data_IF_941638861795
#
_entry.id   IF_941638861795
#
_cell.length_a   1.000
_cell.length_b   1.000
_cell.length_c   1.000
_cell.angle_alpha   90.00
_cell.angle_beta   90.00
_cell.angle_gamma   90.00
#
_symmetry.space_group_name_H-M   'P 1'
#
loop_
_entity.id
_entity.type
_entity.pdbx_description
1 polymer ?
#
# COMPACT_ATOMS: atom_id res chain seq x y z
N UNK A 1 -12.04 -13.83 19.24
CA UNK A 1 -11.20 -15.10 20.19
C UNK A 1 -11.46 -16.33 18.89
N UNK A 2 -10.89 -16.85 18.72
CA UNK A 2 -10.74 -18.32 17.58
C UNK A 2 -10.13 -19.21 18.13
N UNK A 3 -10.44 -20.61 19.01
CA UNK A 3 -9.19 -21.38 19.30
C UNK A 3 -9.00 -22.28 17.69
N UNK A 4 -8.41 -22.72 17.64
CA UNK A 4 -7.12 -23.49 16.88
C UNK A 4 -7.20 -24.52 17.66
N UNK A 5 -7.71 -25.73 17.41
CA UNK A 5 -7.60 -27.52 18.15
C UNK A 5 -6.41 -27.88 17.24
N UNK A 6 -5.33 -28.37 18.20
CA UNK A 6 -4.37 -29.21 17.31
C UNK A 6 -4.74 -30.35 18.17
N UNK A 7 -4.99 -31.49 17.06
CA UNK A 7 -5.06 -33.37 17.07
C UNK A 7 -3.42 -33.33 17.32
N UNK A 8 -3.32 -34.52 17.93
CA UNK A 8 -2.37 -34.83 18.38
C UNK A 8 -2.68 -36.33 17.78
N UNK A 9 -1.67 -36.74 16.81
CA UNK A 9 -1.88 -38.35 16.08
C UNK A 9 -0.94 -39.22 16.46
N UNK A 10 -0.46 -39.93 17.99
CA UNK A 10 0.38 -40.72 18.16
C UNK A 10 0.95 -42.12 16.83
N UNK A 11 1.78 -42.38 16.85
CA UNK A 11 1.92 -43.70 15.88
C UNK A 11 3.38 -44.71 16.50
N UNK A 12 3.31 -45.47 16.91
CA UNK A 12 4.05 -46.45 17.50
C UNK A 12 4.65 -47.50 15.92
N UNK A 13 6.29 -47.54 15.79
CA UNK A 13 6.91 -48.20 14.88
C UNK A 13 6.16 -49.89 15.32
N UNK A 14 6.26 -50.83 14.36
CA UNK A 14 7.31 -51.14 13.94
C UNK A 14 7.29 -52.10 12.47
N UNK A 15 8.70 -51.82 11.86
CA UNK A 15 8.91 -53.16 10.48
C UNK A 15 9.03 -53.02 9.31
N UNK A 16 9.92 -52.78 8.65
CA UNK A 16 11.03 -53.89 8.14
C UNK A 16 11.87 -53.08 7.19
N UNK A 17 13.09 -53.97 7.55
CA UNK A 17 14.54 -53.38 6.64
C UNK A 17 14.67 -54.11 5.77
N UNK A 18 15.46 -52.99 4.66
CA UNK A 18 15.74 -53.74 3.18
C UNK A 18 16.78 -52.24 2.72
N UNK A 19 17.53 -52.81 2.22
CA UNK A 19 18.93 -51.95 2.02
C UNK A 19 18.78 -51.18 0.47
N UNK A 20 18.57 -49.76 0.24
CA UNK A 20 18.66 -49.34 -1.29
C UNK A 20 19.29 -48.22 -0.92
N UNK A 21 20.91 -47.81 -1.37
CA UNK A 21 21.79 -47.05 -1.64
C UNK A 21 20.87 -45.85 -2.43
N UNK A 22 20.97 -44.55 -1.77
CA UNK A 22 20.35 -43.29 -2.85
C UNK A 22 21.25 -42.39 -2.27
N UNK A 23 21.85 -41.81 -2.90
CA UNK A 23 22.64 -40.44 -2.62
C UNK A 23 21.63 -39.56 -2.39
N UNK A 24 20.97 -39.27 -1.31
CA UNK A 24 20.41 -38.21 -0.71
C UNK A 24 20.84 -36.64 -1.01
N UNK A 25 20.02 -35.85 -2.03
CA UNK A 25 20.40 -34.56 -1.80
C UNK A 25 19.62 -34.63 -0.29
N UNK A 26 20.45 -33.83 0.43
CA UNK A 26 19.84 -33.08 2.14
C UNK A 26 18.91 -32.10 1.65
N UNK A 27 17.59 -32.10 1.27
CA UNK A 27 16.63 -31.52 1.37
C UNK A 27 16.33 -31.05 2.89
N UNK A 28 17.19 -30.68 3.84
CA UNK A 28 17.30 -30.53 4.99
C UNK A 28 16.27 -29.42 4.98
N UNK A 29 15.12 -30.11 5.93
CA UNK A 29 13.57 -28.94 5.86
C UNK A 29 14.56 -27.64 6.38
N UNK A 30 13.62 -26.34 6.14
CA UNK A 30 14.17 -25.02 5.67
C UNK A 30 13.54 -24.54 7.66
N UNK A 31 15.18 -24.41 7.55
CA UNK A 31 15.38 -23.74 9.50
C UNK A 31 14.31 -22.54 9.37
N UNK A 32 13.33 -22.34 10.13
CA UNK A 32 12.20 -20.98 10.07
C UNK A 32 12.92 -19.99 10.55
N UNK A 33 13.59 -20.16 11.75
CA UNK A 33 14.39 -19.51 12.81
C UNK A 33 15.61 -18.65 11.67
N UNK A 34 16.52 -19.55 11.03
CA UNK A 34 16.97 -19.32 10.32
C UNK A 34 16.81 -18.07 8.97
N UNK A 35 15.58 -18.44 8.61
CA UNK A 35 15.15 -17.48 7.38
C UNK A 35 14.42 -16.52 8.03
N UNK A 36 14.04 -16.30 9.18
CA UNK A 36 13.85 -14.74 9.75
C UNK A 36 14.98 -13.98 9.86
N UNK A 37 16.15 -14.78 10.63
CA UNK A 37 17.10 -14.14 10.71
C UNK A 37 17.80 -13.32 9.30
N UNK A 38 18.01 -14.38 8.82
CA UNK A 38 18.17 -13.77 7.06
C UNK A 38 17.28 -12.54 6.43
N UNK A 39 16.26 -12.78 6.82
CA UNK A 39 15.02 -12.22 5.91
C UNK A 39 15.08 -10.61 6.77
N UNK A 40 15.49 -10.32 8.26
CA UNK A 40 15.31 -9.19 9.29
C UNK A 40 16.82 -8.60 8.61
N UNK A 41 17.87 -9.20 8.26
CA UNK A 41 19.33 -9.03 8.14
C UNK A 41 19.29 -8.35 7.17
N UNK A 42 18.55 -8.62 5.96
CA UNK A 42 18.24 -8.64 4.49
C UNK A 42 17.89 -7.01 4.75
N UNK A 43 16.89 -6.91 5.40
CA UNK A 43 15.62 -5.55 4.93
C UNK A 43 16.40 -4.80 5.79
N UNK A 44 17.39 -4.73 6.84
CA UNK A 44 17.92 -3.95 8.00
C UNK A 44 19.35 -2.97 7.11
N UNK A 45 19.59 -4.40 6.13
CA UNK A 45 20.96 -3.39 5.00
C UNK A 45 20.02 -2.53 4.42
N UNK A 46 18.94 -2.65 3.77
CA UNK A 46 18.31 -1.44 3.57
C UNK A 46 17.81 -0.44 4.08
N UNK A 47 17.05 -0.66 5.33
CA UNK A 47 16.46 0.49 6.06
C UNK A 47 17.23 1.35 7.16
N UNK A 48 18.34 0.45 7.32
CA UNK A 48 19.03 1.31 8.15
C UNK A 48 20.05 2.48 7.38
N UNK A 49 20.41 2.14 6.50
CA UNK A 49 21.27 2.59 5.57
C UNK A 49 20.42 4.10 4.93
N UNK A 50 18.76 3.86 4.90
CA UNK A 50 17.69 4.60 4.44
C UNK A 50 17.07 6.06 5.60
N UNK A 51 17.63 5.74 6.42
CA UNK A 51 17.17 6.45 7.87
C UNK A 51 17.59 7.77 7.60
N UNK A 52 16.76 8.86 7.47
CA UNK A 52 17.04 10.37 7.43
C UNK A 52 17.94 10.60 8.33
N UNK A 53 17.88 10.50 9.97
CA UNK A 53 18.09 10.97 10.60
C UNK A 53 19.88 10.32 11.09
N UNK A 54 20.94 11.10 11.12
CA UNK A 54 22.60 10.90 11.63
C UNK A 54 22.21 10.41 12.70
N UNK A 55 21.62 10.62 13.60
CA UNK A 55 21.60 9.80 15.15
C UNK A 55 20.64 8.81 15.05
N UNK A 56 19.84 8.59 14.61
CA UNK A 56 19.21 7.06 14.75
C UNK A 56 20.17 6.36 14.36
N UNK A 57 21.06 6.20 12.42
CA UNK A 57 21.91 5.77 11.62
C UNK A 57 22.64 5.64 13.21
N UNK A 58 23.74 6.04 13.78
CA UNK A 58 24.65 5.74 14.79
C UNK A 58 24.01 4.93 15.98
N UNK A 59 22.73 5.16 16.72
CA UNK A 59 22.10 4.27 16.96
C UNK A 59 21.77 2.64 17.42
N UNK A 60 21.15 2.79 15.63
CA UNK A 60 21.16 1.47 15.35
C UNK A 60 22.52 0.22 15.10
N UNK A 61 23.19 0.93 14.84
CA UNK A 61 24.73 0.14 14.18
C UNK A 61 25.53 -0.34 15.55
N UNK A 62 25.64 0.01 17.13
CA UNK A 62 25.60 -1.02 18.20
C UNK A 62 24.72 -1.71 18.39
N UNK A 63 23.27 -1.95 18.23
CA UNK A 63 22.30 -2.98 18.15
C UNK A 63 22.63 -4.24 16.94
N UNK A 64 22.90 -3.48 15.84
CA UNK A 64 23.09 -4.66 14.48
C UNK A 64 24.32 -5.45 15.25
N UNK A 65 25.32 -4.27 15.50
CA UNK A 65 26.19 -5.42 16.36
C UNK A 65 25.83 -6.25 17.63
N UNK A 66 25.14 -5.91 18.17
CA UNK A 66 25.45 -6.69 19.35
C UNK A 66 24.45 -8.22 18.64
N UNK A 67 23.14 -8.24 18.17
CA UNK A 67 22.27 -9.28 17.90
C UNK A 67 22.93 -10.05 16.99
N UNK A 68 24.24 -8.99 16.00
CA UNK A 68 24.56 -10.43 15.18
C UNK A 68 26.12 -11.00 15.75
N UNK A 69 26.05 -11.15 17.44
CA UNK A 69 27.37 -11.41 18.16
C UNK A 69 27.20 -13.52 18.08
N UNK A 70 28.26 -14.46 17.73
CA UNK A 70 28.37 -15.22 18.23
C UNK A 70 27.32 -15.79 19.31
N UNK A 71 27.45 -15.28 20.11
CA UNK A 71 26.70 -16.10 21.51
C UNK A 71 24.52 -16.07 20.99
N UNK A 72 24.47 -15.28 20.11
CA UNK A 72 23.07 -15.34 20.35
C UNK A 72 22.68 -15.73 18.34
N UNK A 73 23.56 -16.92 17.92
CA UNK A 73 23.32 -17.87 16.99
C UNK A 73 23.20 -19.26 17.83
N UNK A 74 23.22 -19.48 19.16
CA UNK A 74 23.05 -20.44 19.95
C UNK A 74 21.47 -20.43 19.98
N UNK A 75 21.16 -22.24 19.49
CA UNK A 75 19.86 -22.34 19.55
C UNK A 75 18.97 -21.68 20.46
N UNK A 76 19.71 -21.73 21.86
CA UNK A 76 18.71 -21.08 22.97
C UNK A 76 18.45 -19.41 23.16
N UNK A 77 19.23 -18.74 22.41
CA UNK A 77 19.45 -16.89 21.69
C UNK A 77 18.62 -16.85 20.58
N UNK A 78 18.59 -17.70 19.54
CA UNK A 78 17.83 -17.28 18.34
C UNK A 78 17.21 -17.19 18.14
N UNK A 79 15.90 -17.40 18.49
CA UNK A 79 14.54 -16.84 19.12
C UNK A 79 14.24 -15.39 19.31
N UNK A 80 14.96 -15.17 20.78
CA UNK A 80 15.10 -14.02 21.20
C UNK A 80 15.93 -13.00 20.27
N UNK A 81 17.24 -13.08 19.69
CA UNK A 81 17.38 -12.26 18.68
C UNK A 81 16.27 -11.74 17.73
N UNK A 82 15.81 -12.97 17.36
CA UNK A 82 14.92 -12.72 16.49
C UNK A 82 13.69 -11.65 16.42
N UNK A 83 13.06 -11.81 17.62
CA UNK A 83 12.25 -10.82 17.93
C UNK A 83 12.61 -9.22 18.40
N UNK A 84 14.30 -9.31 19.13
CA UNK A 84 14.78 -7.76 18.74
C UNK A 84 15.02 -7.59 17.41
N UNK A 85 15.39 -8.36 16.42
CA UNK A 85 15.57 -7.63 15.25
C UNK A 85 14.73 -7.46 13.98
N UNK A 86 13.32 -8.20 14.88
CA UNK A 86 11.94 -7.77 14.04
C UNK A 86 11.20 -6.55 14.33
N UNK A 87 11.41 -6.38 16.37
CA UNK A 87 11.19 -4.71 16.49
C UNK A 87 11.74 -3.56 16.42
N UNK A 88 13.26 -4.08 15.93
CA UNK A 88 14.31 -3.00 15.16
C UNK A 88 13.63 -2.82 13.73
N UNK A 89 13.74 -3.92 12.83
CA UNK A 89 13.15 -3.63 11.82
C UNK A 89 11.84 -2.75 11.61
N UNK A 90 10.70 -3.22 12.65
CA UNK A 90 9.42 -1.92 12.69
C UNK A 90 9.84 -1.07 13.09
N UNK A 91 10.52 -0.94 14.35
CA UNK A 91 10.77 0.80 14.43
C UNK A 91 11.81 1.26 13.42
N UNK A 92 12.38 1.21 12.89
CA UNK A 92 13.05 2.06 11.44
C UNK A 92 12.17 1.84 10.33
N UNK A 93 11.23 1.13 9.88
CA UNK A 93 10.30 1.77 8.90
C UNK A 93 9.74 2.66 8.91
N UNK A 94 9.83 3.47 10.17
CA UNK A 94 9.20 4.89 10.69
C UNK A 94 10.25 5.44 10.78
N UNK A 95 11.10 5.79 9.75
CA UNK A 95 12.15 6.34 9.95
C UNK A 95 13.32 6.94 11.27
N UNK A 96 12.44 6.37 12.33
CA UNK A 96 13.40 6.99 13.45
C UNK A 96 13.68 5.69 14.47
N UNK A 97 14.53 5.90 15.94
CA UNK A 97 14.35 4.80 16.66
C UNK A 97 13.46 5.30 17.84
N UNK A 98 13.07 4.20 18.44
CA UNK A 98 11.95 4.16 19.31
C UNK A 98 12.23 2.97 20.27
N UNK A 99 11.55 3.66 21.68
CA UNK A 99 12.03 2.92 22.88
C UNK A 99 13.49 2.53 23.60
N UNK A 100 13.95 0.92 23.23
CA UNK A 100 14.56 0.62 23.73
C UNK A 100 15.73 0.77 23.05
N UNK A 101 15.80 1.44 21.49
CA UNK A 101 16.69 1.61 20.66
C UNK A 101 17.11 2.53 20.46
N UNK A 102 16.43 3.74 21.33
CA UNK A 102 16.91 5.05 21.69
C UNK A 102 18.74 4.89 22.39
N UNK A 103 19.08 3.89 22.99
CA UNK A 103 20.35 4.01 23.55
C UNK A 103 20.75 2.85 23.29
N UNK A 104 21.98 3.25 24.13
CA UNK A 104 23.07 1.99 23.35
C UNK A 104 22.57 0.32 23.89
N UNK A 105 22.93 -0.78 23.14
CA UNK A 105 22.97 -2.01 23.99
C UNK A 105 23.18 -2.54 25.08
N UNK A 106 22.69 -3.27 25.73
CA UNK A 106 23.61 -3.34 27.08
C UNK A 106 24.60 -4.27 26.85
N UNK A 107 25.37 -4.14 27.82
CA UNK A 107 27.31 -4.62 27.80
C UNK A 107 26.56 -6.15 28.05
N UNK A 108 26.06 -6.23 28.59
CA UNK A 108 25.20 -8.02 29.79
C UNK A 108 24.62 -8.44 28.48
N UNK A 109 24.03 -9.55 28.45
CA UNK A 109 22.74 -10.25 28.38
C UNK A 109 21.69 -9.59 28.00
N UNK A 110 21.10 -9.54 26.74
CA UNK A 110 19.77 -8.89 26.60
C UNK A 110 18.42 -9.47 27.86
N UNK A 111 17.91 -7.93 27.36
CA UNK A 111 16.81 -8.33 28.70
C UNK A 111 15.61 -9.16 27.97
N UNK A 112 14.78 -9.81 29.16
CA UNK A 112 13.54 -10.60 28.61
C UNK A 112 12.55 -9.58 27.86
N UNK A 113 11.93 -10.01 26.90
CA UNK A 113 11.07 -8.78 25.80
C UNK A 113 10.10 -8.46 26.89
N UNK A 114 9.24 -9.41 27.40
CA UNK A 114 8.18 -9.02 28.88
C UNK A 114 8.92 -8.07 29.84
N UNK A 115 10.08 -8.16 29.93
CA UNK A 115 10.23 -7.03 30.86
C UNK A 115 10.63 -5.50 30.76
N UNK A 116 10.66 -5.53 28.83
CA UNK A 116 10.88 -3.99 28.25
C UNK A 116 9.38 -3.23 28.70
N UNK A 117 9.14 -1.88 29.04
CA UNK A 117 8.27 -1.59 29.23
C UNK A 117 7.95 -0.88 27.59
N UNK A 118 6.36 -1.15 26.86
CA UNK A 118 5.94 -0.87 26.18
C UNK A 118 5.96 0.80 25.96
N UNK A 119 6.79 1.25 25.20
CA UNK A 119 6.44 3.09 25.27
C UNK A 119 5.05 3.27 23.92
N UNK A 120 4.18 4.08 24.21
CA UNK A 120 3.39 4.30 22.99
C UNK A 120 4.17 5.00 22.18
N UNK A 121 3.99 4.08 21.27
CA UNK A 121 4.05 4.99 19.53
C UNK A 121 3.65 6.31 19.06
N UNK A 122 4.56 6.79 18.86
CA UNK A 122 4.08 8.17 18.56
C UNK A 122 3.18 8.32 17.01
N UNK A 123 2.30 8.88 17.01
CA UNK A 123 1.06 9.13 15.85
C UNK A 123 2.00 9.22 14.54
N UNK A 124 1.87 8.45 13.56
CA UNK A 124 2.99 8.73 12.63
C UNK A 124 2.07 9.95 11.76
N UNK A 125 3.40 10.81 10.93
CA UNK A 125 2.67 12.33 10.34
C UNK A 125 1.23 12.34 9.44
N UNK A 126 1.44 11.30 8.64
CA UNK A 126 -0.22 10.89 8.34
C UNK A 126 -1.24 10.97 9.15
N UNK A 127 -1.66 10.43 9.89
CA UNK A 127 -2.34 10.29 11.10
C UNK A 127 -2.34 11.76 11.78
N UNK A 128 -1.54 12.47 11.67
CA UNK A 128 -1.40 14.06 11.96
C UNK A 128 -1.94 14.89 11.29
N UNK A 129 -2.04 14.88 9.97
CA UNK A 129 -2.61 15.23 9.01
C UNK A 129 -3.91 15.49 9.19
N UNK A 130 -4.15 17.08 9.03
CA UNK A 130 -5.50 17.88 9.32
C UNK A 130 -6.31 17.94 8.00
N UNK A 131 -5.60 17.73 6.82
CA UNK A 131 -6.02 18.50 5.84
C UNK A 131 -8.01 17.64 5.27
N UNK A 132 -7.52 16.41 5.55
CA UNK A 132 -8.96 15.85 5.30
C UNK A 132 -10.17 16.56 5.78
N UNK A 133 -10.05 16.37 7.08
CA UNK A 133 -10.81 17.24 8.43
C UNK A 133 -10.94 18.34 7.91
N UNK A 134 -10.12 19.53 7.90
CA UNK A 134 -10.17 20.83 7.04
C UNK A 134 -11.00 20.71 5.96
N UNK A 135 -10.50 19.74 4.72
CA UNK A 135 -11.39 20.24 3.23
C UNK A 135 -12.75 19.40 3.66
N UNK A 136 -13.17 18.78 4.07
CA UNK A 136 -14.71 18.33 4.77
C UNK A 136 -15.42 19.84 5.63
N UNK A 137 -14.88 20.24 6.41
CA UNK A 137 -15.07 21.12 7.19
C UNK A 137 -15.51 22.47 6.74
N UNK A 138 -14.90 22.97 5.58
CA UNK A 138 -14.77 24.26 4.63
C UNK A 138 -15.78 24.16 3.64
N UNK A 139 -16.71 22.45 3.25
CA UNK A 139 -17.60 22.41 2.83
C UNK A 139 -18.54 23.47 2.72
N UNK A 140 -19.27 24.04 2.20
CA UNK A 140 -20.55 24.94 2.19
C UNK A 140 -22.04 24.07 2.89
N UNK A 141 -22.63 25.14 3.30
CA UNK A 141 -23.53 24.59 3.99
C UNK A 141 -24.62 24.12 3.50
N UNK A 142 -24.51 24.15 2.27
CA UNK A 142 -26.05 23.94 0.67
C UNK A 142 -25.01 22.97 0.11
N UNK A 143 -23.97 22.31 0.43
CA UNK A 143 -23.67 21.46 -0.15
C UNK A 143 -24.24 19.96 -0.17
N UNK A 144 -24.44 19.68 -1.35
CA UNK A 144 -25.00 18.44 -1.82
C UNK A 144 -24.14 17.14 -1.79
N UNK A 145 -24.08 15.93 -0.86
CA UNK A 145 -23.79 14.70 -0.85
C UNK A 145 -24.37 14.00 -2.03
N UNK A 146 -23.12 13.18 -2.09
CA UNK A 146 -23.38 12.09 -2.90
C UNK A 146 -24.13 10.99 -2.30
N UNK A 147 -25.34 10.47 -3.22
CA UNK A 147 -25.99 9.16 -3.18
C UNK A 147 -25.54 8.24 -2.68
N UNK A 148 -25.89 7.11 -2.02
CA UNK A 148 -25.21 5.96 -2.17
C UNK A 148 -25.38 5.24 -3.55
N UNK A 149 -24.55 4.57 -4.01
CA UNK A 149 -24.35 3.84 -5.47
C UNK A 149 -24.61 2.04 -4.97
N UNK A 150 -24.83 1.40 -4.10
CA UNK A 150 -24.79 0.22 -3.32
C UNK A 150 -26.01 0.26 -2.79
N UNK A 151 -26.47 0.80 -1.97
CA UNK A 151 -27.68 0.95 -0.76
C UNK A 151 -28.82 1.20 -1.33
N UNK A 152 -30.11 0.75 -1.94
CA UNK A 152 -31.23 1.25 -2.43
C UNK A 152 -32.32 2.03 -1.37
N UNK A 153 -31.78 1.23 -0.03
CA UNK A 153 -32.62 2.04 1.25
C UNK A 153 -31.40 2.71 1.90
N UNK A 154 -31.98 4.00 2.77
CA UNK A 154 -31.03 4.83 3.43
C UNK A 154 -30.92 3.59 5.11
N UNK A 155 -32.01 2.64 5.31
CA UNK A 155 -31.91 1.81 6.45
C UNK A 155 -30.58 0.78 6.36
N UNK A 156 -30.26 0.49 5.16
CA UNK A 156 -29.13 -0.50 4.86
C UNK A 156 -28.21 0.25 4.90
N UNK A 157 -27.92 1.42 4.28
CA UNK A 157 -26.69 2.48 4.87
C UNK A 157 -26.29 2.81 6.34
N UNK A 158 -27.28 2.91 7.11
CA UNK A 158 -27.17 3.14 8.53
C UNK A 158 -26.66 2.29 8.96
N UNK A 159 -26.76 0.51 8.57
CA UNK A 159 -26.33 -0.65 9.32
C UNK A 159 -25.15 -0.98 8.53
N UNK A 160 -24.35 -0.65 7.09
CA UNK A 160 -23.17 -1.11 6.85
C UNK A 160 -22.27 0.17 7.18
N UNK A 161 -22.00 0.12 8.54
CA UNK A 161 -20.55 1.03 9.07
C UNK A 161 -19.63 -0.05 9.95
N UNK A 162 -19.65 -0.83 9.77
CA UNK A 162 -18.87 -2.25 10.19
C UNK A 162 -16.98 -1.96 9.64
N UNK A 163 -17.05 -1.68 8.86
CA UNK A 163 -15.23 -1.41 8.67
C UNK A 163 -15.18 0.04 8.13
N UNK A 164 -15.63 0.74 8.93
CA UNK A 164 -15.50 2.52 8.68
C UNK A 164 -14.11 2.55 9.40
N UNK A 165 -13.59 2.36 10.61
CA UNK A 165 -12.43 2.74 10.77
C UNK A 165 -11.48 2.55 10.27
N UNK A 166 -11.08 1.31 9.43
CA UNK A 166 -10.13 0.65 8.97
C UNK A 166 -10.19 1.52 7.37
N UNK A 167 -11.12 1.62 7.04
CA UNK A 167 -11.62 2.29 5.40
C UNK A 167 -11.27 3.62 5.72
N UNK A 168 -11.64 3.95 6.53
CA UNK A 168 -11.62 6.04 6.94
C UNK A 168 -9.63 6.26 7.25
N UNK A 169 -8.99 5.04 8.10
CA UNK A 169 -7.19 5.10 7.95
C UNK A 169 -6.58 4.80 6.50
N UNK A 170 -6.94 4.11 5.79
CA UNK A 170 -6.80 3.40 4.31
C UNK A 170 -6.53 4.54 3.77
N UNK A 171 -8.00 5.63 3.75
CA UNK A 171 -8.40 6.55 2.71
C UNK A 171 -6.97 7.80 3.19
N UNK A 172 -7.47 8.16 4.57
CA UNK A 172 -5.74 9.48 5.29
C UNK A 172 -4.61 8.76 4.87
N UNK A 173 -4.50 7.92 4.36
CA UNK A 173 -3.09 7.59 4.42
C UNK A 173 -3.32 7.30 2.62
N UNK A 174 -3.72 6.89 1.75
CA UNK A 174 -3.78 7.25 0.61
C UNK A 174 -3.69 8.97 0.05
N UNK A 175 -4.53 9.67 0.93
CA UNK A 175 -4.49 10.56 0.59
C UNK A 175 -3.20 11.25 0.48
N UNK A 176 -2.82 11.20 1.99
CA UNK A 176 -1.61 12.10 2.31
C UNK A 176 -0.28 11.78 1.50
N UNK A 177 -0.22 10.59 1.02
CA UNK A 177 0.49 9.85 0.07
C UNK A 177 -0.04 10.49 -1.28
N UNK A 178 -0.75 10.94 -2.12
CA UNK A 178 -1.31 11.45 -3.14
C UNK A 178 -1.01 12.93 -3.69
N UNK A 179 -0.99 13.77 -2.29
CA UNK A 179 -1.39 15.05 -2.34
C UNK A 179 0.13 15.77 -3.08
N UNK A 180 1.21 15.46 -2.72
CA UNK A 180 2.68 15.81 -3.17
C UNK A 180 2.80 15.56 -4.64
N UNK A 181 2.21 14.65 -5.13
CA UNK A 181 1.88 14.53 -6.63
C UNK A 181 1.14 15.04 -7.26
N UNK A 182 -0.05 15.33 -7.00
CA UNK A 182 -1.32 16.09 -7.46
C UNK A 182 -0.91 17.66 -7.73
N UNK A 183 -0.03 18.12 -6.72
CA UNK A 183 0.49 19.32 -6.76
C UNK A 183 1.90 19.40 -8.00
N UNK A 184 2.17 18.64 -8.37
CA UNK A 184 3.29 18.10 -9.77
C UNK A 184 2.25 18.38 -11.31
N UNK A 185 1.70 18.06 -11.46
CA UNK A 185 0.86 17.92 -12.30
C UNK A 185 0.35 19.49 -13.28
N UNK A 186 0.11 19.03 -14.68
CA UNK A 186 -0.13 20.35 -15.44
C UNK A 186 -1.27 21.00 -14.76
N UNK A 187 -1.83 22.26 -15.01
CA UNK A 187 -2.57 23.19 -14.41
C UNK A 187 -4.18 22.50 -14.74
N UNK A 188 -4.16 22.02 -16.13
CA UNK A 188 -5.32 21.46 -16.30
C UNK A 188 -5.65 20.37 -15.48
N UNK A 189 -4.72 19.28 -15.74
CA UNK A 189 -4.87 17.96 -14.87
C UNK A 189 -4.83 18.23 -13.31
N UNK A 190 -4.10 19.43 -12.75
CA UNK A 190 -4.11 19.75 -11.19
C UNK A 190 -5.74 20.08 -10.88
N UNK A 191 -6.26 20.90 -11.65
CA UNK A 191 -7.72 21.08 -11.61
C UNK A 191 -9.12 20.31 -11.03
N UNK A 192 -8.25 19.18 -12.48
CA UNK A 192 -9.34 18.09 -12.00
C UNK A 192 -9.58 16.52 -10.88
N UNK A 193 -7.93 16.71 -10.72
CA UNK A 193 -7.72 16.07 -9.64
C UNK A 193 -7.73 16.74 -8.21
N UNK A 194 -7.88 17.90 -8.17
CA UNK A 194 -8.20 18.73 -7.22
C UNK A 194 -9.46 18.40 -6.95
N UNK A 195 -10.47 18.89 -7.93
CA UNK A 195 -12.39 18.27 -7.93
C UNK A 195 -12.02 16.92 -7.54
N UNK A 196 -11.79 15.85 -7.82
CA UNK A 196 -11.69 14.25 -7.43
C UNK A 196 -11.42 14.25 -5.79
N UNK A 197 -10.17 14.67 -5.36
CA UNK A 197 -9.61 14.73 -3.99
C UNK A 197 -10.70 15.07 -3.48
N UNK A 198 -11.46 16.54 -3.52
CA UNK A 198 -12.33 17.26 -2.75
C UNK A 198 -13.91 15.95 -2.52
N UNK A 199 -14.19 15.63 -3.55
CA UNK A 199 -15.57 14.55 -3.75
C UNK A 199 -15.08 13.63 -2.83
N UNK A 200 -14.05 12.84 -3.38
CA UNK A 200 -13.64 11.40 -2.75
C UNK A 200 -13.36 11.80 -0.79
N UNK A 201 -13.15 13.04 -0.54
CA UNK A 201 -13.33 13.24 0.88
C UNK A 201 -14.17 13.78 1.33
N UNK A 202 -15.18 13.94 0.38
CA UNK A 202 -16.97 14.21 0.79
C UNK A 202 -17.69 12.47 1.56
N UNK A 203 -17.34 12.05 0.97
CA UNK A 203 -17.64 10.36 1.15
C UNK A 203 -16.78 9.82 2.82
N UNK A 204 -17.48 10.50 3.84
CA UNK A 204 -17.35 9.96 4.99
C UNK A 204 -17.88 9.83 6.41
N UNK A 205 -18.09 9.94 7.06
CA UNK A 205 -18.70 9.61 8.53
C UNK A 205 -20.32 9.94 7.99
N UNK A 206 -20.51 10.14 7.18
CA UNK A 206 -22.63 9.91 6.70
C UNK A 206 -22.40 8.59 5.45
N UNK A 207 -21.64 8.11 4.97
CA UNK A 207 -21.23 6.99 4.02
C UNK A 207 -21.12 5.48 4.48
N UNK A 208 -21.95 4.85 3.91
CA UNK A 208 -21.51 3.40 4.73
C UNK A 208 -20.48 3.30 4.23
N UNK A 209 -20.17 1.60 4.83
CA UNK A 209 -18.58 1.44 4.70
C UNK A 209 -18.56 0.70 2.86
N UNK A 210 -19.45 0.53 2.47
CA UNK A 210 -19.36 0.04 0.84
C UNK A 210 -19.03 1.33 0.16
N UNK A 211 -19.44 2.51 0.49
CA UNK A 211 -19.53 3.66 -0.46
C UNK A 211 -17.81 4.11 -0.01
N UNK A 212 -17.28 4.29 1.49
CA UNK A 212 -15.73 3.99 1.45
C UNK A 212 -15.01 3.38 0.78
N UNK A 213 -15.36 2.13 0.89
CA UNK A 213 -14.45 1.06 0.10
C UNK A 213 -14.37 1.42 -1.25
N UNK A 214 -15.77 1.78 -1.99
CA UNK A 214 -15.96 2.84 -3.68
C UNK A 214 -14.71 3.55 -3.31
N UNK A 215 -14.86 4.59 -2.66
CA UNK A 215 -14.04 5.76 -2.33
C UNK A 215 -12.39 5.35 -2.79
N UNK A 216 -12.07 4.05 -1.58
CA UNK A 216 -10.72 3.97 -1.27
C UNK A 216 -10.42 3.43 -2.67
N UNK A 217 -10.88 2.90 -3.65
CA UNK A 217 -10.51 2.24 -4.82
C UNK A 217 -10.27 3.66 -5.46
N UNK A 218 -11.16 4.03 -5.43
CA UNK A 218 -10.63 5.39 -6.41
C UNK A 218 -9.53 5.89 -6.22
N UNK A 219 -9.33 6.46 -4.78
CA UNK A 219 -8.32 6.71 -4.20
C UNK A 219 -6.86 6.22 -4.35
N UNK A 220 -7.23 4.63 -4.10
CA UNK A 220 -5.93 4.15 -4.66
C UNK A 220 -5.25 3.84 -5.88
N UNK A 221 -6.30 3.52 -6.83
CA UNK A 221 -6.04 4.10 -8.50
C UNK A 221 -5.58 5.51 -8.72
N UNK A 222 -5.93 6.42 -8.30
CA UNK A 222 -5.52 7.63 -8.78
C UNK A 222 -4.06 7.94 -7.69
N UNK A 223 -4.06 7.34 -6.71
CA UNK A 223 -2.29 7.08 -6.04
C UNK A 223 -1.09 6.79 -7.33
N UNK A 224 -1.73 5.93 -8.01
CA UNK A 224 -0.95 5.26 -8.58
C UNK A 224 -0.81 6.10 -10.24
N UNK A 225 -1.73 6.71 -10.43
CA UNK A 225 -1.66 7.60 -12.43
C UNK A 225 -0.61 8.73 -11.30
N UNK A 226 -1.38 9.74 -10.23
CA UNK A 226 0.06 10.77 -9.77
C UNK A 226 0.95 10.27 -9.40
N UNK A 227 1.34 9.28 -9.10
CA UNK A 227 2.92 8.78 -8.94
C UNK A 227 3.52 8.65 -10.24
N UNK A 228 3.35 8.29 -11.34
CA UNK A 228 3.66 8.27 -12.44
C UNK A 228 3.24 9.93 -13.57
N UNK A 229 2.70 11.06 -12.69
CA UNK A 229 2.09 12.53 -13.42
C UNK A 229 1.38 12.48 -14.18
N UNK A 230 0.45 11.14 -14.42
CA UNK A 230 -0.53 11.10 -15.58
C UNK A 230 -1.96 10.61 -14.79
N UNK A 231 -2.42 11.51 -15.48
CA UNK A 231 -4.47 11.30 -15.46
C UNK A 231 -4.29 10.29 -16.47
N UNK A 232 -5.66 9.20 -15.97
CA UNK A 232 -6.26 8.17 -16.84
C UNK A 232 -7.31 7.55 -16.52
N UNK A 233 -8.11 7.02 -17.35
CA UNK A 233 -9.53 6.56 -17.11
C UNK A 233 -10.61 7.14 -16.67
N UNK A 234 -11.53 7.37 -15.71
CA UNK A 234 -12.50 8.17 -15.18
C UNK A 234 -11.86 9.75 -14.40
N UNK A 235 -10.82 9.54 -14.11
CA UNK A 235 -10.07 10.97 -13.66
C UNK A 235 -9.90 12.13 -15.26
N UNK A 236 -9.46 11.76 -16.20
CA UNK A 236 -9.77 12.40 -17.05
C UNK A 236 -10.80 13.67 -17.53
N UNK A 237 -12.14 13.17 -16.66
CA UNK A 237 -13.34 14.39 -16.33
C UNK A 237 -13.43 14.56 -15.29
N UNK A 238 -13.82 15.45 -14.97
CA UNK A 238 -14.66 16.03 -13.45
C UNK A 238 -15.46 14.78 -12.49
N UNK A 239 -15.35 14.76 -11.11
CA UNK A 239 -15.87 13.92 -10.68
C UNK A 239 -17.83 13.66 -10.75
N UNK A 240 -18.51 12.90 -10.60
CA UNK A 240 -19.73 12.80 -10.81
C UNK A 240 -20.45 13.55 -9.69
N UNK A 241 -21.58 14.12 -10.29
CA UNK A 241 -22.13 15.40 -8.75
C UNK A 241 -23.60 14.42 -8.10
N UNK A 242 -23.67 12.94 -8.95
CA UNK A 242 -25.28 12.17 -8.51
C UNK A 242 -23.81 11.23 -7.39
N UNK A 243 -23.64 10.18 -7.75
CA UNK A 243 -23.28 9.25 -7.16
C UNK A 243 -21.77 8.91 -8.05
N UNK A 244 -21.17 8.31 -6.69
CA UNK A 244 -20.08 6.95 -7.11
C UNK A 244 -19.92 5.70 -7.35
N UNK A 245 -20.13 5.58 -8.61
CA UNK A 245 -20.43 4.18 -9.45
C UNK A 245 -19.18 3.53 -8.56
N UNK A 246 -18.73 2.37 -8.83
CA UNK A 246 -17.63 1.11 -8.25
C UNK A 246 -16.66 1.43 -9.29
N UNK A 247 -15.38 1.65 -9.19
CA UNK A 247 -14.57 1.99 -10.00
C UNK A 247 -14.14 0.77 -11.49
N UNK A 248 -14.27 -0.24 -11.18
CA UNK A 248 -14.50 -1.37 -12.12
C UNK A 248 -15.21 -0.71 -13.13
N UNK A 249 -16.82 -0.28 -12.99
CA UNK A 249 -17.52 0.33 -13.72
C UNK A 249 -16.96 1.35 -14.06
N UNK A 250 -16.62 2.68 -13.56
CA UNK A 250 -15.84 3.84 -14.34
C UNK A 250 -15.12 3.49 -15.40
N UNK A 251 -14.30 2.90 -15.05
CA UNK A 251 -12.35 2.40 -15.94
C UNK A 251 -13.55 2.08 -17.32
N UNK A 252 -14.30 0.60 -16.80
CA UNK A 252 -14.60 0.15 -18.59
C UNK A 252 -15.63 1.34 -19.20
N UNK A 253 -16.42 2.36 -18.61
CA UNK A 253 -17.48 2.86 -19.53
C UNK A 253 -16.34 4.06 -19.58
N UNK A 254 -14.99 4.79 -19.20
CA UNK A 254 -14.18 5.62 -19.91
C UNK A 254 -13.39 5.12 -21.10
N UNK A 255 -13.17 3.61 -20.78
CA UNK A 255 -12.44 2.69 -21.80
C UNK A 255 -13.72 2.92 -23.10
N UNK A 256 -14.75 2.66 -22.53
CA UNK A 256 -15.53 2.55 -24.02
C UNK A 256 -15.76 3.73 -25.03
N UNK A 257 -16.05 4.48 -23.55
CA UNK A 257 -16.83 6.30 -24.57
C UNK A 257 -15.28 7.10 -24.77
N UNK A 258 -13.81 6.40 -24.21
CA UNK A 258 -13.04 7.52 -24.69
C UNK A 258 -11.46 6.58 -24.78
N UNK A 259 -11.47 5.90 -26.12
CA UNK A 259 -10.56 5.19 -26.18
C UNK A 259 -8.99 6.35 -26.29
N UNK A 260 -7.95 5.73 -25.72
CA UNK A 260 -6.45 6.07 -26.20
C UNK A 260 -6.40 6.05 -27.28
N UNK A 261 -7.16 6.10 -28.10
CA UNK A 261 -6.98 5.61 -29.63
C UNK A 261 -7.75 7.01 -29.78
N UNK A 262 -8.66 7.87 -29.43
CA UNK A 262 -9.32 8.60 -29.77
C UNK A 262 -8.68 9.97 -30.17
N UNK A 263 -8.71 10.10 -31.48
CA UNK A 263 -7.92 11.34 -32.41
C UNK A 263 -8.48 12.49 -31.97
N UNK A 264 -9.77 12.57 -31.83
CA UNK A 264 -10.81 14.01 -31.28
C UNK A 264 -10.09 13.95 -29.61
N UNK A 265 -9.59 13.08 -28.81
CA UNK A 265 -9.43 13.35 -27.41
C UNK A 265 -8.55 14.51 -26.81
N UNK A 266 -8.68 14.67 -25.81
CA UNK A 266 -7.40 15.64 -25.59
C UNK A 266 -6.16 15.86 -25.28
N UNK A 267 -5.68 14.16 -25.04
CA UNK A 267 -3.70 13.71 -25.56
C UNK A 267 -4.01 14.10 -27.09
N UNK A 268 -4.78 13.46 -27.76
CA UNK A 268 -4.57 13.65 -28.85
C UNK A 268 -4.08 15.17 -29.53
N UNK A 269 -5.04 16.40 -28.96
CA UNK A 269 -4.79 17.66 -29.32
C UNK A 269 -3.85 18.19 -28.71
N UNK A 270 -3.46 17.52 -27.44
CA UNK A 270 -2.38 18.09 -26.63
C UNK A 270 -1.20 17.55 -27.56
N UNK A 271 -0.95 16.50 -27.90
CA UNK A 271 0.06 16.07 -28.70
C UNK A 271 0.48 16.99 -30.14
N UNK A 272 -0.67 17.15 -30.30
CA UNK A 272 -1.03 17.49 -32.08
C UNK A 272 -0.97 19.58 -31.91
N UNK A 273 -1.08 20.14 -30.81
CA UNK A 273 -0.76 21.29 -29.72
C UNK A 273 1.18 21.78 -29.78
N UNK A 274 1.37 20.75 -29.20
CA UNK A 274 2.66 20.03 -28.91
C UNK A 274 3.42 20.11 -30.14
N UNK A 275 3.10 19.88 -31.27
CA UNK A 275 4.07 19.74 -32.54
C UNK A 275 4.05 20.93 -33.37
N UNK A 276 5.04 21.07 -34.36
CA UNK A 276 5.67 21.90 -34.83
C UNK A 276 4.42 21.99 -36.22
N UNK A 277 4.27 23.49 -36.31
CA UNK A 277 3.07 23.01 -37.94
C UNK A 277 3.86 23.50 -38.98
N UNK A 278 3.85 22.33 -39.90
CA UNK A 278 4.62 22.32 -41.40
C UNK A 278 4.42 23.53 -42.04
N UNK A 279 5.59 24.28 -42.45
CA UNK A 279 5.50 25.21 -43.17
C UNK A 279 4.76 24.65 -44.71
N UNK A 280 5.33 23.53 -44.80
CA UNK A 280 4.74 22.71 -46.27
C UNK A 280 4.40 21.78 -46.04
N UNK A 281 3.24 21.42 -46.79
CA UNK A 281 2.46 19.91 -46.70
C UNK A 281 1.65 19.41 -45.47
N UNK A 282 1.66 18.31 -45.26
CA UNK A 282 0.55 17.62 -44.04
C UNK A 282 1.27 16.22 -43.51
N UNK A 283 1.54 16.62 -41.99
CA UNK A 283 1.76 15.47 -41.18
C UNK A 283 0.40 14.61 -41.31
N UNK A 284 0.67 13.27 -40.85
CA UNK A 284 -0.20 11.93 -39.77
C UNK A 284 0.44 11.14 -39.29
N UNK A 285 -0.33 11.35 -38.22
CA UNK A 285 0.06 10.73 -37.29
C UNK A 285 -0.90 8.95 -36.94
N UNK A 286 -0.45 8.07 -36.58
CA UNK A 286 -1.27 7.07 -36.64
C UNK A 286 -0.83 6.43 -35.31
N UNK A 287 -1.61 6.45 -34.23
CA UNK A 287 -2.00 5.67 -32.89
C UNK A 287 -1.91 4.23 -33.13
N UNK A 288 -1.01 3.54 -32.52
CA UNK A 288 -1.20 2.31 -32.68
C UNK A 288 -0.92 1.90 -31.24
N UNK A 289 -2.06 0.58 -31.14
CA UNK A 289 -2.25 -0.03 -29.74
C UNK A 289 -2.24 -1.57 -29.91
N UNK A 290 -1.97 -2.27 -29.33
CA UNK A 290 -2.19 -3.78 -28.85
C UNK A 290 -2.33 -4.26 -27.94
N UNK A 291 -3.27 -5.07 -28.37
CA UNK A 291 -4.31 -6.18 -27.30
C UNK A 291 -2.88 -6.99 -26.95
N UNK A 292 -2.08 -6.71 -25.84
CA UNK A 292 -1.22 -7.67 -25.13
C UNK A 292 -1.51 -8.99 -24.94
N UNK A 293 -2.82 -9.46 -24.71
CA UNK A 293 -3.65 -10.48 -24.03
C UNK A 293 -4.97 -10.55 -25.14
N UNK A 294 -4.84 -10.96 -26.23
CA UNK A 294 -6.27 -11.51 -26.43
C UNK A 294 -5.30 -13.31 -27.46
N UNK A 295 -4.56 -12.39 -28.45
CA UNK A 295 -4.11 -13.43 -29.32
C UNK A 295 -3.49 -14.80 -28.72
N UNK A 296 -3.64 -15.50 -27.68
CA UNK A 296 -3.32 -16.88 -27.31
C UNK A 296 -4.39 -17.67 -26.80
N UNK A 297 -5.66 -17.49 -26.76
CA UNK A 297 -6.47 -18.25 -26.30
C UNK A 297 -7.25 -19.25 -27.03
N UNK A 298 -7.97 -17.71 -28.32
CA UNK A 298 -8.51 -18.14 -29.23
C UNK A 298 -8.11 -19.42 -30.97
N UNK A 299 -6.90 -19.96 -30.27
CA UNK A 299 -6.58 -21.46 -31.04
C UNK A 299 -6.41 -22.63 -30.54
N UNK A 300 -7.40 -22.70 -29.58
CA UNK A 300 -7.47 -24.03 -28.47
C UNK A 300 -8.85 -24.26 -28.37
N UNK A 301 -9.77 -24.52 -29.40
CA UNK A 301 -10.98 -24.73 -29.27
C UNK A 301 -11.16 -25.10 -30.85
#
# INVERSE_FOLDING_TARGET
RRKVVTKIFSMNDPDAAGPSSTSGVNTAKPDPINSEFLYYSSVLRVIALALTGDVDRQLVIPWVRKLFRPEYHSAQFREKRNKYLLYLTLTLLNDECYGIFRIAPPSGPLPELQSIEHEEQPMAQWELDPMWRDSVAALPADFQYLSCAVHEFVMDCEKDHDLDVILDQEFQFFLFLARPYASLLNSDDQTKIAAWLQTLCTISGRSCSSMKAIRNDYMMALLGYVHDLRVAGPFREYPPWTTLRPLMEAAKWSAETKPITDPTGHEANEFLAALPIPQDGAFCYIALTGDLIDGAVSQMQ
#
